data_IF_471779568614
#
_entry.id   IF_471779568614
#
_cell.length_a   1.000
_cell.length_b   1.000
_cell.length_c   1.000
_cell.angle_alpha   90.00
_cell.angle_beta   90.00
_cell.angle_gamma   90.00
#
_symmetry.space_group_name_H-M   'P 1'
#
loop_
_entity.id
_entity.type
_entity.pdbx_description
1 polymer ?
#
# COMPACT_ATOMS: atom_id res chain seq x y z
N UNK A 1 -1.67 -5.85 -7.65
CA UNK A 1 -1.55 -5.47 -6.44
C UNK A 1 -0.50 -6.34 -5.73
N UNK A 2 -0.30 -7.81 -5.76
CA UNK A 2 0.55 -8.18 -4.78
C UNK A 2 1.83 -8.22 -4.86
N UNK A 3 2.31 -7.67 -5.83
CA UNK A 3 3.75 -7.60 -6.44
C UNK A 3 3.91 -5.53 -6.04
N UNK A 4 3.07 -4.77 -6.37
CA UNK A 4 3.24 -3.59 -6.04
C UNK A 4 3.42 -3.58 -4.12
N UNK A 5 2.46 -4.19 -3.53
CA UNK A 5 2.58 -4.20 -1.56
C UNK A 5 3.79 -4.81 -1.64
N UNK A 6 4.40 -6.05 -2.32
CA UNK A 6 5.35 -6.55 -2.06
C UNK A 6 6.78 -6.09 -1.95
N UNK A 7 6.83 -5.39 -2.91
CA UNK A 7 8.08 -4.29 -3.53
C UNK A 7 8.18 -2.49 -2.25
N UNK A 8 6.74 -2.51 -1.74
CA UNK A 8 6.65 -1.11 -1.29
C UNK A 8 7.81 -1.49 0.45
N UNK A 9 7.12 -2.80 0.31
CA UNK A 9 7.95 -3.68 1.96
C UNK A 9 9.31 -4.43 2.04
N UNK A 10 9.75 -4.30 0.60
CA UNK A 10 11.36 -4.85 0.32
C UNK A 10 11.89 -3.36 0.52
N UNK A 11 11.72 -2.39 0.24
CA UNK A 11 12.25 -1.20 0.44
C UNK A 11 12.68 -0.69 1.43
N UNK A 12 13.81 -0.72 1.83
CA UNK A 12 14.26 0.05 2.82
C UNK A 12 14.94 1.55 2.69
N UNK A 13 14.95 2.13 1.81
CA UNK A 13 14.51 3.90 2.27
C UNK A 13 13.33 4.36 1.87
N UNK A 14 12.97 5.47 3.15
CA UNK A 14 12.34 5.81 3.66
C UNK A 14 11.62 6.81 2.36
N UNK A 15 12.33 7.74 1.93
CA UNK A 15 12.39 8.53 0.99
C UNK A 15 11.16 7.63 -0.43
N UNK A 16 12.16 7.13 -0.71
CA UNK A 16 11.59 5.95 -1.85
C UNK A 16 10.19 5.42 -1.27
N UNK A 17 10.13 5.11 -0.21
CA UNK A 17 8.65 4.47 0.43
C UNK A 17 7.88 5.63 0.43
N UNK A 18 8.00 7.01 0.80
CA UNK A 18 7.31 7.55 0.48
C UNK A 18 6.26 7.90 -0.21
N UNK A 19 7.14 7.89 -1.17
CA UNK A 19 6.91 8.60 -3.18
C UNK A 19 5.93 7.47 -3.48
N UNK A 20 6.14 5.58 -2.89
CA UNK A 20 5.35 5.21 -3.50
C UNK A 20 4.26 4.90 -2.87
N UNK A 21 3.86 5.18 -1.42
CA UNK A 21 3.04 5.08 -1.15
C UNK A 21 2.04 5.59 -1.57
N UNK A 22 1.40 6.86 -1.82
CA UNK A 22 0.19 7.32 -2.48
C UNK A 22 0.08 6.25 -3.57
N UNK A 23 1.04 5.80 -4.48
CA UNK A 23 0.05 5.23 -5.90
C UNK A 23 0.16 3.74 -5.54
N UNK A 24 0.33 3.09 -4.57
CA UNK A 24 -0.41 1.87 -3.93
C UNK A 24 -1.65 2.02 -3.42
N UNK A 25 -1.68 2.69 -2.89
CA UNK A 25 -2.77 3.15 -2.06
C UNK A 25 -3.98 3.60 -3.16
N UNK A 26 -4.18 4.42 -4.25
CA UNK A 26 -4.57 4.39 -5.20
C UNK A 26 -4.94 3.74 -5.88
N UNK A 27 -4.09 2.52 -5.91
CA UNK A 27 -4.16 1.33 -6.78
C UNK A 27 -5.33 0.22 -5.71
N UNK A 28 -5.23 -0.01 -4.47
CA UNK A 28 -5.68 -0.69 -3.64
C UNK A 28 -7.63 -0.12 -3.67
N UNK A 29 -7.56 1.44 -3.25
CA UNK A 29 -8.76 2.00 -3.26
C UNK A 29 -9.67 1.81 -4.93
N UNK A 30 -8.74 1.40 -6.32
CA UNK A 30 -9.40 1.53 -7.45
C UNK A 30 -10.03 -0.34 -7.29
N UNK A 31 -9.20 -1.02 -6.97
CA UNK A 31 -9.12 -2.70 -6.85
C UNK A 31 -10.79 -2.69 -5.85
N UNK A 32 -10.61 -1.86 -4.52
CA UNK A 32 -11.57 -1.87 -3.56
C UNK A 32 -13.13 -1.54 -4.52
N UNK A 33 -12.97 -0.01 -5.79
CA UNK A 33 -14.08 0.18 -6.10
C UNK A 33 -15.15 -1.14 -7.20
N UNK A 34 -13.82 -1.78 -7.63
CA UNK A 34 -13.89 -2.61 -8.58
C UNK A 34 -14.89 -3.93 -8.14
N UNK A 35 -14.86 -4.08 -6.41
CA UNK A 35 -15.29 -5.05 -5.72
C UNK A 35 -14.03 -6.35 -5.99
N UNK A 36 -12.48 -6.10 -6.38
CA UNK A 36 -11.70 -7.25 -6.47
C UNK A 36 -11.48 -7.26 -5.14
N UNK A 37 -11.27 -6.71 -4.18
CA UNK A 37 -11.02 -6.45 -2.61
C UNK A 37 -12.35 -6.01 -2.25
N UNK A 38 -12.25 -6.63 -0.59
CA UNK A 38 -13.19 -5.97 0.04
C UNK A 38 -12.95 -4.07 0.72
N UNK A 39 -13.91 -3.57 0.64
CA UNK A 39 -13.35 -2.28 1.52
C UNK A 39 -12.69 -1.85 2.54
N UNK A 40 -12.63 -2.95 3.81
CA UNK A 40 -12.28 -3.42 4.84
C UNK A 40 -10.43 -3.45 4.72
N UNK A 41 -10.41 -4.38 3.56
CA UNK A 41 -9.24 -5.03 3.10
C UNK A 41 -8.41 -4.38 2.73
N UNK A 42 -8.54 -3.48 1.63
CA UNK A 42 -7.66 -2.16 1.40
C UNK A 42 -7.72 -1.44 2.37
N UNK A 43 -8.43 -1.02 3.30
CA UNK A 43 -8.03 -0.08 4.25
C UNK A 43 -6.72 -0.53 5.01
N UNK A 44 -7.09 -2.21 5.82
CA UNK A 44 -6.44 -2.75 6.19
C UNK A 44 -4.86 -2.59 6.17
N UNK A 45 -4.43 -2.74 4.60
CA UNK A 45 -3.54 -2.80 4.33
C UNK A 45 -3.05 -1.60 3.91
N UNK A 46 -3.99 -0.37 3.70
CA UNK A 46 -3.26 1.29 3.60
C UNK A 46 -2.51 1.16 5.10
N UNK A 47 -3.32 1.15 5.83
CA UNK A 47 -2.92 1.30 7.32
C UNK A 47 -1.66 0.15 7.67
N UNK A 48 -1.47 -0.75 7.24
CA UNK A 48 -0.19 -2.04 7.70
C UNK A 48 1.28 -1.06 6.88
N UNK A 49 0.82 -0.63 5.36
CA UNK A 49 1.72 -0.26 4.73
C UNK A 49 2.33 1.23 5.04
N UNK A 50 1.08 2.03 5.71
CA UNK A 50 1.59 3.93 6.28
C UNK A 50 2.57 3.58 7.66
N UNK A 51 2.41 2.48 8.37
CA UNK A 51 2.92 1.85 9.78
C UNK A 51 4.21 1.38 9.43
N UNK A 52 4.24 0.55 8.41
CA UNK A 52 5.73 0.64 7.93
C UNK A 52 6.73 1.42 7.47
N UNK A 53 6.12 2.27 6.67
CA UNK A 53 7.21 3.44 5.97
C UNK A 53 7.26 4.54 6.67
N UNK A 54 6.54 4.73 8.20
CA UNK A 54 6.60 5.29 9.54
C UNK A 54 7.74 4.86 10.09
N UNK A 55 7.73 3.30 10.47
CA UNK A 55 8.90 2.68 11.03
C UNK A 55 10.46 2.64 10.16
N UNK A 56 10.33 3.41 9.16
CA UNK A 56 11.36 3.23 8.38
C UNK A 56 12.10 4.83 8.52
#
# INVERSE_FOLDING_TARGET
MRNAVRNLRSTSEKEAASDMLPKVAAMLDKLAKKNVIHKNKAANLKSSLSLHVNSL
#
